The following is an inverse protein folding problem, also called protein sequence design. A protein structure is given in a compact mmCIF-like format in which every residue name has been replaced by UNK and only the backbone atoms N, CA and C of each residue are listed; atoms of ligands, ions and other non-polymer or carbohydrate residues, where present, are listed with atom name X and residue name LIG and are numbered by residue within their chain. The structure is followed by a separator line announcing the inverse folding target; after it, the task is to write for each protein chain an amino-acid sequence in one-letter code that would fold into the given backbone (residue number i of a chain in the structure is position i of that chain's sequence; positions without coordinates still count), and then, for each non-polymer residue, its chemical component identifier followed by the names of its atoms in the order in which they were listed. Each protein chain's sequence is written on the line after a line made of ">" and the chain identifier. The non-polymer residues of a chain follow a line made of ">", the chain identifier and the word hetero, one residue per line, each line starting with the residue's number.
data_IF_476412150318
#
_entry.id   IF_476412150318
#
_cell.length_a   1.000
_cell.length_b   1.000
_cell.length_c   1.000
_cell.angle_alpha   90.00
_cell.angle_beta   90.00
_cell.angle_gamma   90.00
#
_symmetry.space_group_name_H-M   'P 1'
#
loop_
_entity.id
_entity.type
_entity.pdbx_description
1 polymer ?
#
# COMPACT_ATOMS: atom_id res chain seq x y z
N UNK A 1 -41.24 9.81 36.34
CA UNK A 1 -40.70 9.70 35.26
C UNK A 1 -39.44 10.84 35.36
N UNK A 2 -38.69 9.38 34.87
CA UNK A 2 -36.82 9.74 35.04
C UNK A 2 -36.64 9.80 33.35
N UNK A 3 -36.43 11.17 33.38
CA UNK A 3 -35.35 11.09 32.08
C UNK A 3 -34.36 10.77 32.12
N UNK A 4 -34.00 9.57 32.12
CA UNK A 4 -32.33 8.60 31.44
C UNK A 4 -31.71 9.39 30.46
N UNK A 5 -30.82 10.11 31.12
CA UNK A 5 -29.75 10.75 30.37
C UNK A 5 -29.39 9.95 29.75
N UNK A 6 -29.23 9.26 28.24
CA UNK A 6 -28.61 8.53 27.49
C UNK A 6 -27.42 9.63 27.74
N UNK A 7 -26.44 9.56 28.26
CA UNK A 7 -24.90 9.71 27.74
C UNK A 7 -24.37 8.84 26.83
N UNK A 8 -24.92 9.14 25.29
CA UNK A 8 -24.11 8.25 24.32
C UNK A 8 -22.84 9.13 24.36
N UNK A 9 -21.83 8.41 24.77
CA UNK A 9 -20.48 8.58 24.87
C UNK A 9 -20.50 9.21 23.65
N UNK A 10 -20.08 9.92 23.32
CA UNK A 10 -19.11 10.39 21.89
C UNK A 10 -18.07 10.29 21.81
N UNK A 11 -18.62 9.11 20.89
CA UNK A 11 -17.47 7.93 20.30
C UNK A 11 -16.96 8.44 18.90
N UNK A 12 -16.58 9.45 19.10
CA UNK A 12 -15.25 10.83 18.07
C UNK A 12 -14.27 9.46 17.34
N UNK A 13 -13.99 9.77 16.21
CA UNK A 13 -12.77 9.23 15.71
C UNK A 13 -11.65 9.53 16.11
N UNK A 14 -10.68 8.76 16.33
CA UNK A 14 -9.28 8.94 16.66
C UNK A 14 -8.32 8.66 15.70
N UNK A 15 -7.66 10.16 15.01
CA UNK A 15 -6.56 10.08 14.60
C UNK A 15 -5.55 10.02 14.98
N UNK A 16 -4.48 9.65 14.14
CA UNK A 16 -3.36 9.21 14.91
C UNK A 16 -1.72 9.75 13.91
N UNK A 17 -1.00 10.29 13.85
CA UNK A 17 0.22 10.37 13.55
C UNK A 17 1.24 8.93 14.08
N UNK A 18 1.95 8.86 13.04
CA UNK A 18 3.20 7.81 13.86
C UNK A 18 4.16 8.62 14.05
N UNK A 19 5.15 8.03 15.45
CA UNK A 19 5.54 8.89 15.89
C UNK A 19 7.13 9.27 15.47
N UNK A 20 7.63 8.74 14.28
CA UNK A 20 8.78 8.63 13.73
C UNK A 20 8.78 8.58 11.82
N UNK A 21 7.89 9.23 10.97
CA UNK A 21 7.36 9.48 9.72
C UNK A 21 8.20 10.92 9.56
N UNK A 22 9.47 11.03 9.36
CA UNK A 22 10.40 11.90 8.63
C UNK A 22 10.94 12.35 9.48
N UNK A 23 12.65 12.99 9.34
CA UNK A 23 13.38 14.43 9.55
C UNK A 23 12.87 15.50 9.37
N UNK A 24 12.20 15.59 9.68
CA UNK A 24 11.35 17.07 9.75
C UNK A 24 11.38 18.07 8.30
N UNK A 25 12.69 17.70 7.22
CA UNK A 25 12.24 18.10 5.86
C UNK A 25 11.31 18.13 5.18
N UNK A 26 10.09 16.44 5.47
CA UNK A 26 8.92 16.70 5.50
C UNK A 26 7.80 17.22 5.58
N UNK A 27 7.80 18.62 7.01
CA UNK A 27 6.85 19.09 7.22
C UNK A 27 6.29 19.91 6.46
N UNK A 28 7.08 20.44 5.70
CA UNK A 28 6.34 21.55 4.28
C UNK A 28 6.00 20.95 2.96
N UNK A 29 7.14 20.31 2.79
CA UNK A 29 7.24 19.36 1.20
C UNK A 29 7.15 18.29 0.92
N UNK A 30 6.76 17.67 1.96
CA UNK A 30 6.43 15.98 2.01
C UNK A 30 5.07 15.30 1.26
N UNK A 31 4.27 16.48 1.09
CA UNK A 31 2.96 16.20 0.59
C UNK A 31 2.52 16.71 -0.89
N UNK A 32 4.43 16.70 -1.35
CA UNK A 32 4.27 17.16 -2.95
C UNK A 32 4.02 15.69 -4.48
N UNK A 33 4.39 14.75 -3.76
CA UNK A 33 3.80 13.58 -4.44
C UNK A 33 2.35 13.06 -4.05
N UNK A 34 1.82 13.68 -3.12
CA UNK A 34 0.55 13.60 -3.19
C UNK A 34 0.00 13.93 -4.36
N UNK A 35 -0.31 14.98 -4.78
CA UNK A 35 -0.55 15.77 -6.02
C UNK A 35 -0.05 15.03 -7.63
N UNK A 36 1.05 14.28 -7.43
CA UNK A 36 1.76 13.50 -8.19
C UNK A 36 1.21 12.21 -8.28
N UNK A 37 0.57 12.03 -7.30
CA UNK A 37 0.26 10.60 -7.35
C UNK A 37 -1.02 10.66 -8.25
N UNK A 38 -0.80 9.48 -9.14
CA UNK A 38 -2.00 9.49 -10.45
C UNK A 38 -3.38 8.26 -9.58
N UNK A 39 -2.89 7.58 -8.56
CA UNK A 39 -3.71 6.86 -8.04
C UNK A 39 -5.05 7.15 -6.84
N UNK A 40 -4.42 8.50 -6.55
CA UNK A 40 -5.28 9.49 -5.99
C UNK A 40 -6.16 10.23 -6.57
N UNK A 41 -7.54 10.22 -6.54
CA UNK A 41 -8.53 11.75 -6.92
C UNK A 41 -8.28 12.76 -6.48
N UNK A 42 -9.00 14.04 -6.87
CA UNK A 42 -8.62 15.55 -5.97
C UNK A 42 -9.37 15.38 -5.40
N UNK A 43 -10.33 14.72 -4.69
CA UNK A 43 -11.12 14.43 -3.09
C UNK A 43 -9.98 13.39 -2.08
N UNK A 44 -9.50 12.66 -2.33
CA UNK A 44 -8.56 12.01 -1.68
C UNK A 44 -7.43 12.49 -1.09
N UNK A 45 -7.17 13.28 -2.32
CA UNK A 45 -5.74 14.43 -2.02
C UNK A 45 -5.98 15.72 -1.00
N UNK A 46 -7.11 16.01 -1.18
CA UNK A 46 -7.74 17.13 -0.08
C UNK A 46 -8.06 16.35 0.96
N UNK A 47 -8.68 15.03 1.18
CA UNK A 47 -8.79 14.36 2.35
C UNK A 47 -7.75 13.53 2.96
N UNK A 48 -6.55 13.33 2.63
CA UNK A 48 -5.40 13.32 2.86
C UNK A 48 -4.49 14.43 3.31
N UNK A 49 -4.78 15.68 2.68
CA UNK A 49 -4.31 16.65 3.40
C UNK A 49 -4.49 17.17 4.81
N UNK A 50 -5.77 17.35 5.02
CA UNK A 50 -6.94 17.50 5.42
C UNK A 50 -6.68 16.17 7.29
N UNK A 51 -6.32 15.19 6.94
CA UNK A 51 -6.11 14.28 7.84
C UNK A 51 -4.17 14.54 8.68
N UNK A 52 -3.18 14.82 7.42
CA UNK A 52 -2.08 15.17 8.02
C UNK A 52 -1.80 16.59 9.00
N UNK A 53 -2.48 17.32 8.38
CA UNK A 53 -2.43 18.64 9.01
C UNK A 53 -3.26 18.38 10.44
N UNK A 54 -4.46 17.88 10.54
CA UNK A 54 -5.02 17.33 11.64
C UNK A 54 -3.84 16.84 13.10
N UNK A 55 -3.19 15.76 12.21
CA UNK A 55 -2.16 14.93 13.21
C UNK A 55 -0.82 15.63 13.17
N UNK A 56 -0.26 16.85 13.53
CA UNK A 56 1.22 17.37 13.58
C UNK A 56 1.81 16.96 14.61
N UNK A 57 3.46 17.21 14.90
CA UNK A 57 4.30 16.41 15.42
C UNK A 57 3.82 16.87 17.31
N UNK A 58 3.09 18.18 17.24
CA UNK A 58 3.31 18.43 18.45
C UNK A 58 1.03 18.05 18.98
N UNK A 59 0.80 17.63 17.77
CA UNK A 59 -0.67 17.06 18.49
C UNK A 59 -0.63 15.62 17.53
N UNK A 60 -0.16 14.81 18.01
CA UNK A 60 0.22 13.39 17.44
C UNK A 60 -1.29 12.52 16.96
N UNK A 61 -1.95 12.96 17.60
CA UNK A 61 -3.43 12.30 18.21
C UNK A 61 -4.59 13.60 18.35
N UNK A 62 -5.42 13.26 17.56
CA UNK A 62 -6.70 14.32 17.78
C UNK A 62 -8.23 13.29 17.38
N UNK A 63 -8.82 13.75 18.31
CA UNK A 63 -10.47 13.07 18.34
C UNK A 63 -11.24 14.29 17.63
N UNK A 64 -12.28 13.42 16.59
CA UNK A 64 -13.22 14.30 15.54
C UNK A 64 -14.47 13.62 15.49
N UNK A 65 -15.09 13.97 15.72
CA UNK A 65 -17.06 13.39 14.81
C UNK A 65 -16.60 13.84 13.34
N UNK A 66 -17.04 12.25 12.83
CA UNK A 66 -17.43 12.18 11.27
C UNK A 66 -18.04 13.67 10.65
N UNK A 67 -19.10 13.91 11.33
CA UNK A 67 -19.50 15.53 11.18
C UNK A 67 -18.63 16.63 10.91
N UNK A 68 -17.85 16.53 12.05
CA UNK A 68 -16.60 17.85 11.94
C UNK A 68 -15.72 17.27 10.77
N UNK A 69 -15.29 16.11 10.28
CA UNK A 69 -14.18 15.84 8.96
C UNK A 69 -15.05 16.12 7.96
N UNK A 70 -16.29 16.07 7.68
CA UNK A 70 -17.16 16.35 6.45
C UNK A 70 -17.05 17.22 6.25
N UNK A 71 -17.50 18.54 7.47
CA UNK A 71 -17.66 20.47 7.20
C UNK A 71 -16.12 20.64 6.69
N UNK A 72 -14.68 19.36 7.01
CA UNK A 72 -13.64 20.41 6.29
C UNK A 72 -12.93 19.67 4.92
N UNK A 73 -14.16 18.55 4.15
CA UNK A 73 -14.02 18.09 2.87
C UNK A 73 -15.10 18.47 1.59
N UNK A 74 -14.73 19.09 0.35
CA UNK A 74 -15.45 19.67 -0.30
C UNK A 74 -15.63 18.73 -1.42
N UNK A 75 -16.48 18.94 -2.06
CA UNK A 75 -17.05 18.06 -3.25
C UNK A 75 -16.53 18.82 -4.69
N UNK A 76 -16.36 19.92 -4.32
CA UNK A 76 -15.65 20.01 -5.56
C UNK A 76 -15.45 22.03 -5.72
N UNK A 77 -15.10 22.90 -6.33
CA UNK A 77 -14.67 24.35 -6.56
C UNK A 77 -15.70 25.07 -6.25
N UNK A 78 -16.20 25.99 -5.40
CA UNK A 78 -16.93 26.95 -5.67
C UNK A 78 -16.97 28.14 -5.90
N UNK A 79 -17.85 29.14 -6.33
CA UNK A 79 -17.27 30.47 -6.89
C UNK A 79 -17.52 31.26 -6.08
N UNK A 80 -16.47 32.29 -6.05
CA UNK A 80 -16.36 33.58 -5.24
C UNK A 80 -17.83 33.95 -4.66
N UNK A 81 -17.88 33.17 -3.10
CA UNK A 81 -19.18 34.37 -2.69
C UNK A 81 -20.23 32.83 -2.28
N UNK A 82 -20.30 32.34 -3.20
CA UNK A 82 -21.31 31.12 -3.02
C UNK A 82 -21.06 30.26 -1.78
N UNK A 83 -21.44 29.44 -1.00
CA UNK A 83 -21.36 28.64 0.14
C UNK A 83 -20.27 27.38 0.14
N UNK A 84 -19.41 26.86 0.43
CA UNK A 84 -18.56 25.37 -0.13
C UNK A 84 -19.78 24.58 -0.19
N UNK A 85 -19.79 23.25 -0.52
CA UNK A 85 -20.67 22.29 -0.82
C UNK A 85 -19.66 21.18 -0.55
N UNK A 86 -20.27 20.71 0.87
CA UNK A 86 -19.27 19.64 1.69
C UNK A 86 -19.48 18.36 1.48
N UNK A 87 -18.89 17.46 1.17
CA UNK A 87 -18.80 16.08 0.86
C UNK A 87 -20.15 15.50 1.64
N UNK A 88 -20.82 14.58 0.65
CA UNK A 88 -21.76 13.37 1.48
C UNK A 88 -21.43 12.80 2.84
N UNK A 89 -21.61 11.97 3.56
CA UNK A 89 -21.55 10.91 4.26
C UNK A 89 -20.40 9.70 4.07
N UNK A 90 -21.80 9.67 2.79
CA UNK A 90 -21.26 8.09 2.07
C UNK A 90 -20.25 8.21 1.17
N UNK A 91 -20.03 9.66 0.70
CA UNK A 91 -19.19 10.65 -0.30
C UNK A 91 -17.45 10.04 0.98
N UNK A 92 -17.57 10.65 2.24
CA UNK A 92 -16.56 10.21 2.63
C UNK A 92 -15.73 9.15 3.34
N UNK A 93 -16.80 8.39 3.84
CA UNK A 93 -16.82 7.17 3.93
C UNK A 93 -16.15 6.06 2.74
N UNK A 94 -16.50 6.67 1.41
CA UNK A 94 -15.93 5.99 -0.14
C UNK A 94 -14.01 6.60 0.03
N UNK A 95 -13.88 7.92 0.30
CA UNK A 95 -12.49 8.45 0.10
C UNK A 95 -11.88 7.96 1.24
N UNK A 96 -12.62 7.56 2.77
CA UNK A 96 -11.88 7.02 3.58
C UNK A 96 -11.59 5.10 3.49
N UNK A 97 -12.56 4.42 2.49
CA UNK A 97 -11.95 3.39 2.02
C UNK A 97 -10.76 3.26 1.31
N UNK A 98 -10.91 3.93 -0.05
CA UNK A 98 -9.87 4.62 -0.98
C UNK A 98 -8.77 4.51 -0.41
N UNK A 99 -8.29 5.51 0.66
CA UNK A 99 -7.24 6.14 1.51
C UNK A 99 -6.94 4.77 2.07
N UNK A 100 -7.68 3.61 2.58
CA UNK A 100 -7.09 2.28 3.83
C UNK A 100 -6.97 0.98 2.48
N UNK A 101 -7.38 0.92 1.19
CA UNK A 101 -7.07 -0.09 0.19
C UNK A 101 -5.28 0.52 -0.09
N UNK A 102 -5.12 1.97 -0.21
CA UNK A 102 -3.66 2.05 -0.70
C UNK A 102 -2.76 2.35 0.27
N UNK A 103 -3.39 1.91 1.56
CA UNK A 103 -2.97 1.40 2.84
C UNK A 103 -2.21 3.49 3.58
N UNK A 104 -2.47 4.09 2.92
CA UNK A 104 -2.85 5.61 3.44
C UNK A 104 -3.08 5.87 4.92
N UNK A 105 -4.02 5.78 5.03
CA UNK A 105 -4.91 4.90 6.34
C UNK A 105 -5.03 3.53 6.59
N UNK A 106 -4.18 3.71 8.41
CA UNK A 106 -4.59 1.73 8.66
C UNK A 106 -5.09 1.95 10.74
N UNK A 107 -5.36 0.75 10.96
CA UNK A 107 -5.45 0.82 12.09
C UNK A 107 -4.04 1.11 12.96
N UNK A 108 -4.75 1.15 14.21
CA UNK A 108 -3.38 1.42 15.65
C UNK A 108 -2.57 0.32 15.25
N UNK A 109 -2.80 -1.21 14.61
CA UNK A 109 -1.61 -2.32 14.75
C UNK A 109 -1.00 -2.23 13.10
N UNK A 110 -1.70 -1.48 12.22
CA UNK A 110 -1.32 -1.09 10.58
C UNK A 110 -1.96 -2.45 9.97
N UNK A 111 -3.04 -2.75 10.43
CA UNK A 111 -3.77 -3.29 9.61
C UNK A 111 -4.74 -2.47 9.29
N UNK A 112 -5.70 -3.03 7.62
CA UNK A 112 -6.42 -2.53 7.06
C UNK A 112 -7.60 -1.89 7.59
N UNK A 113 -8.05 -0.78 7.11
CA UNK A 113 -8.91 -0.16 7.72
C UNK A 113 -10.59 -1.13 7.11
N UNK A 114 -11.71 -1.12 8.04
CA UNK A 114 -12.87 -1.72 6.96
C UNK A 114 -13.90 -0.53 7.72
N UNK A 115 -14.45 -0.35 6.86
CA UNK A 115 -15.67 0.59 7.25
C UNK A 115 -16.91 0.13 6.61
N UNK A 116 -17.48 -0.17 7.38
CA UNK A 116 -18.81 -0.75 7.23
C UNK A 116 -19.81 0.36 6.66
N UNK A 117 -21.20 0.38 6.05
CA UNK A 117 -22.03 1.15 5.24
C UNK A 117 -22.89 1.30 6.15
N UNK A 118 -23.44 0.34 7.06
CA UNK A 118 -24.57 0.69 8.07
C UNK A 118 -24.46 2.00 8.65
N UNK A 119 -25.36 2.44 9.22
CA UNK A 119 -25.52 4.39 9.66
C UNK A 119 -25.10 4.01 11.41
N UNK A 120 -25.39 2.44 12.21
CA UNK A 120 -24.22 2.39 13.39
C UNK A 120 -23.00 2.23 13.38
N UNK A 121 -22.38 1.99 11.94
CA UNK A 121 -20.80 2.11 12.06
C UNK A 121 -20.72 3.37 11.61
N UNK A 122 -21.26 4.48 10.92
CA UNK A 122 -20.72 5.93 10.30
C UNK A 122 -21.13 6.82 11.74
N UNK A 123 -21.22 6.26 13.01
CA UNK A 123 -21.13 6.61 14.90
C UNK A 123 -20.27 6.10 15.24
N UNK A 124 -19.45 5.10 14.77
CA UNK A 124 -18.74 4.43 16.07
C UNK A 124 -17.67 5.21 15.67
N UNK A 125 -16.87 5.83 16.68
CA UNK A 125 -15.18 5.97 16.75
C UNK A 125 -14.33 5.53 16.14
N UNK A 126 -13.97 5.89 15.39
CA UNK A 126 -12.71 4.83 14.31
C UNK A 126 -11.29 5.15 14.77
N UNK A 127 -10.54 4.40 15.35
CA UNK A 127 -9.30 4.96 15.47
C UNK A 127 -7.96 4.66 14.50
N UNK A 128 -6.97 5.90 13.76
CA UNK A 128 -6.83 5.31 12.82
C UNK A 128 -5.28 6.17 12.62
N UNK A 129 -4.38 5.71 11.67
CA UNK A 129 -3.24 5.92 12.20
C UNK A 129 -2.74 6.28 10.69
N UNK A 130 -2.75 7.56 10.10
CA UNK A 130 -2.52 8.77 8.94
C UNK A 130 -0.97 8.73 8.63
N UNK A 131 -0.63 7.61 7.66
CA UNK A 131 0.88 7.56 6.65
C UNK A 131 0.96 9.22 6.32
N UNK A 132 2.23 9.73 6.24
CA UNK A 132 2.83 10.92 5.56
C UNK A 132 3.42 10.63 4.23
N UNK A 133 4.35 9.38 3.99
CA UNK A 133 4.50 8.70 3.26
C UNK A 133 3.61 7.58 2.15
N UNK A 134 3.77 7.57 0.85
CA UNK A 134 3.04 6.89 0.01
C UNK A 134 3.65 5.32 0.35
N UNK A 135 2.45 4.58 1.03
CA UNK A 135 1.93 3.50 1.45
C UNK A 135 2.12 2.15 0.20
N UNK A 136 2.04 2.87 -0.92
CA UNK A 136 1.56 1.86 -2.37
C UNK A 136 2.99 2.42 -3.23
N UNK A 137 3.18 1.38 -3.85
CA UNK A 137 4.50 1.75 -5.18
C UNK A 137 3.86 1.91 -6.69
N UNK A 138 3.79 3.64 -6.39
CA UNK A 138 3.46 4.64 -7.32
C UNK A 138 3.85 4.55 -8.68
N UNK A 139 5.12 4.66 -8.41
CA UNK A 139 6.60 4.81 -8.99
C UNK A 139 6.21 6.45 -9.47
N UNK A 140 5.50 7.32 -8.87
CA UNK A 140 5.74 8.90 -8.95
C UNK A 140 6.79 9.53 -7.93
N UNK A 141 6.96 10.83 -9.00
CA UNK A 141 8.02 11.13 -8.02
C UNK A 141 7.71 12.18 -6.70
N UNK A 142 9.04 11.77 -5.84
CA UNK A 142 8.12 12.34 -4.22
C UNK A 142 8.53 14.12 -4.34
N UNK A 143 8.80 14.94 -5.85
CA UNK A 143 8.33 16.10 -5.27
C UNK A 143 8.45 16.71 -6.49
N UNK A 144 7.55 17.33 -7.22
CA UNK A 144 7.40 18.59 -8.46
C UNK A 144 8.87 18.91 -9.29
N UNK A 145 9.85 19.02 -8.67
CA UNK A 145 11.29 19.27 -9.14
C UNK A 145 11.66 17.50 -10.06
N UNK A 146 11.49 16.54 -9.42
CA UNK A 146 12.19 15.21 -9.74
C UNK A 146 11.10 14.54 -10.72
N UNK A 147 9.55 15.61 -10.65
CA UNK A 147 8.81 15.20 -11.77
C UNK A 147 9.43 16.01 -13.01
N UNK A 148 9.95 17.34 -12.76
CA UNK A 148 10.00 17.99 -14.07
C UNK A 148 11.76 17.32 -14.85
N UNK A 149 12.50 16.66 -13.61
CA UNK A 149 13.84 16.05 -14.31
C UNK A 149 13.46 14.72 -14.70
N UNK A 150 12.40 14.09 -14.37
CA UNK A 150 11.72 13.22 -15.13
C UNK A 150 11.41 12.97 -16.52
N UNK A 151 10.60 14.19 -16.70
CA UNK A 151 9.95 14.79 -17.86
C UNK A 151 11.05 15.07 -18.72
N UNK A 152 12.02 15.67 -18.06
CA UNK A 152 13.68 16.01 -19.44
C UNK A 152 14.52 15.38 -19.36
N UNK A 153 13.82 13.63 -18.73
CA UNK A 153 14.86 12.86 -18.70
C UNK A 153 16.34 12.84 -18.48
N UNK A 154 16.08 13.18 -16.86
CA UNK A 154 17.48 13.83 -16.07
C UNK A 154 17.23 12.98 -15.18
N UNK A 155 17.94 12.73 -14.04
CA UNK A 155 18.36 11.82 -13.25
C UNK A 155 17.28 12.87 -11.94
N UNK A 156 16.06 11.86 -11.17
CA UNK A 156 15.75 13.10 -9.93
C UNK A 156 16.46 12.80 -8.96
N UNK A 157 16.67 13.94 -8.04
CA UNK A 157 17.42 14.22 -7.24
C UNK A 157 16.76 13.10 -5.92
N UNK A 158 15.46 12.68 -5.51
CA UNK A 158 14.74 11.57 -4.86
C UNK A 158 15.11 10.32 -5.30
N UNK A 159 14.63 9.22 -5.06
CA UNK A 159 13.92 7.44 -4.92
C UNK A 159 12.62 8.15 -5.52
N UNK A 160 12.19 7.63 -6.56
CA UNK A 160 10.49 7.29 -6.25
C UNK A 160 9.91 6.88 -4.88
N UNK A 161 8.62 7.67 -5.19
CA UNK A 161 7.99 7.78 -3.88
C UNK A 161 7.27 6.41 -3.40
N UNK A 162 8.07 5.85 -2.35
CA UNK A 162 7.75 4.20 -2.33
C UNK A 162 7.58 4.04 -0.81
N UNK A 163 6.90 3.04 -0.56
CA UNK A 163 7.11 2.97 1.13
C UNK A 163 7.92 2.24 1.42
N UNK A 164 9.20 1.75 1.24
CA UNK A 164 10.67 2.03 1.81
C UNK A 164 11.36 3.61 1.59
N UNK A 165 11.21 3.51 2.84
CA UNK A 165 11.89 5.13 3.37
C UNK A 165 13.72 5.02 3.04
N UNK A 166 14.28 3.77 2.64
CA UNK A 166 15.32 3.30 2.49
C UNK A 166 16.03 3.32 1.21
N UNK A 167 14.36 3.17 0.48
CA UNK A 167 14.42 3.65 -1.03
C UNK A 167 15.40 4.90 -1.26
N UNK A 168 16.42 4.68 -1.72
CA UNK A 168 17.43 5.68 -2.24
C UNK A 168 17.82 5.66 -3.77
N UNK A 169 17.47 6.24 -4.45
CA UNK A 169 18.08 6.10 -6.36
C UNK A 169 19.66 5.32 -5.44
N UNK A 170 19.82 4.55 -6.33
CA UNK A 170 21.58 4.54 -6.65
C UNK A 170 22.03 5.69 -6.70
N UNK A 171 23.02 6.34 -6.17
CA UNK A 171 23.80 7.43 -5.77
C UNK A 171 24.43 7.58 -7.30
N UNK A 172 24.28 8.86 -7.54
CA UNK A 172 24.42 9.55 -8.73
C UNK A 172 25.92 8.87 -8.83
N UNK A 173 26.53 8.51 -10.13
CA UNK A 173 27.94 8.09 -10.66
C UNK A 173 28.81 9.21 -9.79
N UNK A 174 28.50 10.44 -10.00
CA UNK A 174 29.49 11.26 -10.19
C UNK A 174 29.53 12.00 -7.86
N UNK A 175 28.36 10.69 -7.35
CA UNK A 175 29.12 10.78 -5.47
C UNK A 175 29.90 9.61 -5.07
N UNK A 176 30.14 8.86 -6.18
CA UNK A 176 31.11 8.16 -5.39
C UNK A 176 32.91 8.63 -5.53
N UNK A 177 33.19 8.45 -4.24
CA UNK A 177 34.64 8.68 -3.87
C UNK A 177 35.46 7.78 -4.58
N UNK A 178 35.65 8.82 -5.82
CA UNK A 178 37.38 7.97 -6.38
C UNK A 178 37.46 7.15 -7.52
N UNK A 179 36.65 7.44 -8.69
CA UNK A 179 36.52 7.21 -10.01
C UNK A 179 36.91 8.30 -10.70
N UNK A 180 38.24 8.81 -10.64
CA UNK A 180 38.95 9.89 -11.48
C UNK A 180 38.59 8.72 -12.54
N UNK A 181 37.83 9.35 -13.59
CA UNK A 181 37.55 8.95 -14.83
C UNK A 181 38.33 9.86 -15.32
N UNK A 182 39.33 9.27 -16.22
CA UNK A 182 40.75 9.65 -16.71
C UNK A 182 40.11 10.20 -18.17
N UNK A 183 39.89 11.17 -18.62
CA UNK A 183 39.78 11.52 -19.77
C UNK A 183 40.82 11.55 -20.33
N UNK A 184 41.11 11.47 -21.51
CA UNK A 184 42.06 11.53 -22.68
C UNK A 184 42.05 12.72 -22.68
N UNK A 185 43.23 13.55 -22.79
CA UNK A 185 43.32 14.69 -22.30
C UNK A 185 43.06 15.56 -23.91
N UNK A 186 42.21 16.59 -23.81
CA UNK A 186 42.19 17.82 -24.80
C UNK A 186 42.26 19.15 -24.08
N UNK A 187 43.87 19.12 -23.84
CA UNK A 187 44.43 20.08 -24.08
C UNK A 187 43.90 21.35 -24.81
N UNK A 188 42.92 21.86 -24.89
CA UNK A 188 42.14 23.39 -25.36
C UNK A 188 42.87 24.03 -24.95
N UNK A 189 44.57 24.84 -25.40
CA UNK A 189 44.89 26.26 -25.25
C UNK A 189 43.89 27.44 -25.32
N UNK A 190 43.40 27.86 -24.61
CA UNK A 190 42.98 29.39 -24.85
C UNK A 190 43.40 30.51 -24.73
N UNK A 191 44.41 31.10 -25.58
CA UNK A 191 44.73 32.64 -25.05
C UNK A 191 44.03 33.23 -24.53
N UNK A 192 44.19 34.23 -23.63
CA UNK A 192 43.53 34.93 -22.64
C UNK A 192 43.35 36.18 -23.09
N UNK A 193 41.82 36.31 -22.93
CA UNK A 193 41.43 37.83 -23.14
C UNK A 193 41.28 38.58 -22.43
N UNK A 194 42.16 39.47 -21.43
CA UNK A 194 41.73 40.79 -20.71
C UNK A 194 40.90 41.64 -21.55
N UNK A 195 39.54 41.93 -20.92
CA UNK A 195 38.28 41.98 -21.46
C UNK A 195 38.72 43.23 -20.01
N UNK A 196 39.45 44.92 -20.64
CA UNK A 196 39.14 45.74 -19.63
C UNK A 196 37.55 46.22 -19.25
N UNK A 197 37.52 46.31 -18.07
CA UNK A 197 35.77 47.22 -17.62
C UNK A 197 36.37 48.32 -17.85
N UNK A 198 35.05 49.58 -18.40
CA UNK A 198 34.83 50.71 -17.83
C UNK A 198 33.89 50.31 -16.88
N UNK A 199 33.61 51.27 -15.58
CA UNK A 199 32.92 51.69 -14.57
C UNK A 199 31.97 52.64 -15.37
N UNK A 200 30.45 52.43 -15.14
CA UNK A 200 29.41 53.33 -15.03
C UNK A 200 28.75 53.64 -13.70
N UNK A 201 28.84 54.31 -13.32
CA UNK A 201 27.78 54.89 -12.27
C UNK A 201 26.47 55.45 -12.72
N UNK A 202 25.78 55.84 -12.06
CA UNK A 202 24.49 56.19 -11.61
C UNK A 202 23.34 55.85 -12.52
N UNK A 203 22.22 55.55 -12.31
CA UNK A 203 21.16 56.02 -12.00
C UNK A 203 19.49 55.57 -11.26
N UNK A 204 19.48 55.94 -10.40
CA UNK A 204 17.81 55.17 -9.96
C UNK A 204 16.94 56.02 -9.87
N UNK A 205 16.20 55.96 -10.70
CA UNK A 205 14.65 56.57 -11.14
C UNK A 205 14.08 55.68 -12.48
N UNK A 206 12.09 55.62 -12.40
CA UNK A 206 11.56 55.05 -13.44
C UNK A 206 11.19 53.42 -12.22
N UNK A 207 10.16 53.56 -11.37
CA UNK A 207 8.65 53.74 -11.67
C UNK A 207 7.86 53.83 -12.74
N UNK A 208 7.29 53.10 -12.77
CA UNK A 208 5.71 52.85 -13.53
C UNK A 208 6.21 52.07 -14.90
N UNK A 209 5.74 50.66 -14.55
CA UNK A 209 4.66 49.89 -16.58
C UNK A 209 4.12 48.52 -15.54
N UNK A 210 3.02 49.03 -14.86
CA UNK A 210 1.70 47.71 -14.54
C UNK A 210 1.07 48.35 -16.19
N UNK A 211 1.65 47.19 -17.02
CA UNK A 211 0.86 46.77 -18.17
C UNK A 211 -0.44 46.27 -17.65
N UNK A 212 -1.87 46.92 -18.19
CA UNK A 212 -2.90 46.78 -17.86
C UNK A 212 -3.44 45.39 -19.23
N UNK A 213 -2.69 44.15 -18.72
CA UNK A 213 -3.55 42.94 -19.53
C UNK A 213 -5.34 42.89 -19.58
N UNK A 214 -6.12 43.25 -20.38
CA UNK A 214 -7.36 43.03 -20.72
C UNK A 214 -7.50 41.65 -20.69
N UNK A 215 -8.84 41.37 -19.91
CA UNK A 215 -9.01 39.99 -19.83
C UNK A 215 -9.61 39.34 -21.36
N UNK A 216 -9.02 38.14 -21.62
CA UNK A 216 -9.53 37.50 -23.15
C UNK A 216 -10.73 37.12 -22.59
N UNK A 217 -11.96 37.43 -23.38
CA UNK A 217 -13.09 37.25 -24.12
C UNK A 217 -13.08 35.45 -23.57
N UNK A 218 -14.49 35.56 -23.47
CA UNK A 218 -15.62 34.50 -22.99
C UNK A 218 -16.23 33.88 -24.02
N UNK A 219 -15.08 32.40 -23.87
CA UNK A 219 -16.04 31.11 -24.67
C UNK A 219 -17.03 30.23 -23.86
N UNK A 220 -18.30 30.86 -24.68
CA UNK A 220 -19.54 30.34 -24.38
C UNK A 220 -19.31 28.88 -24.60
N UNK A 221 -19.50 27.79 -24.08
CA UNK A 221 -19.36 26.43 -24.36
C UNK A 221 -20.83 25.84 -23.51
N UNK A 222 -21.68 26.00 -24.64
CA UNK A 222 -23.14 24.81 -24.02
C UNK A 222 -23.09 23.13 -24.22
N UNK A 223 -23.03 22.84 -23.20
CA UNK A 223 -23.40 21.16 -23.18
C UNK A 223 -24.89 21.25 -22.94
N UNK A 224 -25.64 20.68 -23.88
CA UNK A 224 -26.58 20.47 -24.00
C UNK A 224 -26.70 18.90 -22.90
N UNK A 225 -27.46 19.12 -21.97
CA UNK A 225 -28.31 18.13 -21.41
C UNK A 225 -29.05 17.06 -22.27
N UNK A 226 -28.89 15.81 -22.00
CA UNK A 226 -29.41 14.82 -22.66
C UNK A 226 -30.07 14.03 -21.65
N UNK A 227 -31.24 14.33 -21.21
CA UNK A 227 -32.15 13.51 -20.52
C UNK A 227 -32.84 12.39 -21.37
N UNK A 228 -32.36 10.96 -20.88
CA UNK A 228 -33.30 10.07 -21.72
C UNK A 228 -32.99 8.69 -20.05
N UNK A 229 -34.02 7.62 -19.43
CA UNK A 229 -35.31 7.74 -19.84
C UNK A 229 -35.67 6.45 -18.89
N UNK A 230 -36.63 6.86 -18.67
CA UNK A 230 -37.70 5.83 -17.90
C UNK A 230 -37.52 4.45 -18.73
N UNK A 231 -37.20 3.57 -17.73
CA UNK A 231 -37.70 2.31 -18.20
C UNK A 231 -37.65 1.54 -17.12
N UNK A 232 -39.17 1.05 -16.39
CA UNK A 232 -40.07 -0.21 -16.59
C UNK A 232 -39.60 -1.41 -16.35
N UNK A 233 -40.04 -1.76 -15.46
CA UNK A 233 -40.13 -3.33 -14.68
C UNK A 233 -40.58 -4.02 -15.64
N UNK A 234 -40.16 -5.22 -15.70
CA UNK A 234 -41.10 -6.79 -15.98
C UNK A 234 -40.67 -7.40 -14.56
N UNK A 235 -41.58 -7.89 -13.75
CA UNK A 235 -41.63 -9.20 -13.10
C UNK A 235 -41.44 -10.66 -13.51
N UNK A 236 -41.28 -10.91 -12.97
CA UNK A 236 -40.73 -12.28 -13.55
C UNK A 236 -41.35 -13.65 -12.44
N UNK A 237 -42.44 -14.20 -12.94
CA UNK A 237 -43.53 -15.46 -12.33
C UNK A 237 -42.62 -16.12 -11.14
N UNK A 238 -43.20 -16.56 -9.80
CA UNK A 238 -43.70 -17.63 -9.35
C UNK A 238 -43.55 -18.84 -10.06
N UNK A 239 -43.26 -19.83 -9.70
CA UNK A 239 -43.38 -21.36 -9.99
C UNK A 239 -42.69 -22.16 -8.92
N UNK A 240 -43.30 -22.48 -7.86
CA UNK A 240 -43.43 -23.40 -7.42
C UNK A 240 -42.88 -24.56 -8.14
N UNK A 241 -42.58 -25.93 -8.14
CA UNK A 241 -43.07 -27.44 -7.85
C UNK A 241 -42.07 -27.81 -6.58
N UNK A 242 -42.65 -28.30 -5.99
CA UNK A 242 -43.38 -29.62 -5.57
C UNK A 242 -42.07 -30.86 -5.72
N UNK A 243 -42.21 -31.51 -4.27
CA UNK A 243 -41.53 -32.64 -3.65
C UNK A 243 -41.72 -33.72 -4.48
N UNK A 244 -40.53 -34.47 -5.26
CA UNK A 244 -40.52 -35.87 -5.24
C UNK A 244 -39.85 -36.70 -4.95
N UNK A 245 -39.86 -37.23 -3.78
CA UNK A 245 -38.76 -38.43 -3.16
C UNK A 245 -38.26 -39.26 -4.61
N UNK A 246 -37.63 -39.60 -4.88
CA UNK A 246 -36.91 -40.80 -5.68
C UNK A 246 -36.07 -41.72 -4.60
N UNK A 247 -36.39 -42.71 -4.30
CA UNK A 247 -35.47 -43.61 -3.61
C UNK A 247 -35.36 -44.55 -4.42
N UNK A 248 -33.85 -44.62 -4.35
CA UNK A 248 -32.94 -45.94 -4.69
C UNK A 248 -31.26 -45.69 -5.01
N UNK A 249 -30.61 -46.97 -4.77
CA UNK A 249 -30.39 -48.29 -3.87
C UNK A 249 -28.96 -48.65 -3.39
N UNK A 250 -29.21 -49.57 -2.64
CA UNK A 250 -27.98 -50.10 -2.02
C UNK A 250 -27.52 -50.63 -3.18
N UNK A 251 -25.81 -50.46 -3.48
CA UNK A 251 -24.78 -51.29 -3.86
C UNK A 251 -23.67 -51.39 -2.85
N UNK A 252 -23.45 -52.41 -2.20
CA UNK A 252 -22.30 -53.09 -1.55
C UNK A 252 -21.45 -53.08 -2.76
N UNK A 253 -20.25 -52.46 -2.86
CA UNK A 253 -18.94 -53.65 -3.59
C UNK A 253 -17.73 -52.69 -2.61
N UNK A 254 -17.44 -53.76 -2.14
CA UNK A 254 -16.30 -53.69 -1.28
C UNK A 254 -14.76 -53.89 -2.28
N UNK A 255 -14.32 -52.76 -2.68
CA UNK A 255 -13.09 -52.42 -2.78
C UNK A 255 -12.43 -51.57 -2.14
N UNK A 256 -11.24 -52.01 -0.88
CA UNK A 256 -10.19 -50.60 -0.49
C UNK A 256 -9.58 -50.29 -1.49
N UNK A 257 -9.84 -49.20 -2.39
CA UNK A 257 -9.04 -48.12 -3.02
C UNK A 257 -9.15 -47.35 -2.09
N UNK A 258 -8.77 -46.24 -2.08
CA UNK A 258 -8.71 -44.99 -1.17
C UNK A 258 -9.77 -44.06 -1.73
N UNK A 259 -11.15 -44.54 -1.72
CA UNK A 259 -12.12 -43.14 -2.61
C UNK A 259 -11.63 -41.84 -2.09
N UNK A 260 -11.30 -41.02 -3.41
CA UNK A 260 -10.46 -40.45 -2.88
C UNK A 260 -12.06 -39.52 -2.88
N UNK A 261 -11.58 -38.57 -1.69
CA UNK A 261 -12.64 -37.06 -1.87
C UNK A 261 -13.36 -36.54 -2.68
N UNK A 262 -14.53 -36.47 -3.24
CA UNK A 262 -14.94 -36.21 -4.39
C UNK A 262 -14.75 -34.35 -4.08
N UNK A 263 -14.62 -33.91 -3.30
CA UNK A 263 -14.25 -32.52 -3.35
C UNK A 263 -13.13 -32.59 -3.91
N UNK A 264 -11.99 -32.93 -3.24
CA UNK A 264 -11.17 -32.95 -3.91
C UNK A 264 -10.71 -33.38 -5.06
N UNK A 265 -11.20 -34.24 -5.77
CA UNK A 265 -11.31 -34.34 -7.14
C UNK A 265 -11.91 -33.12 -8.33
N UNK A 266 -13.17 -32.46 -7.27
CA UNK A 266 -13.57 -31.30 -8.29
C UNK A 266 -12.54 -30.33 -7.89
N UNK A 267 -11.27 -29.99 -7.04
CA UNK A 267 -10.48 -28.98 -7.14
C UNK A 267 -9.43 -29.21 -7.85
N UNK A 268 -9.07 -30.78 -7.62
CA UNK A 268 -7.69 -31.26 -8.35
C UNK A 268 -7.96 -30.40 -9.92
N UNK A 269 -9.45 -31.47 -10.54
CA UNK A 269 -9.50 -31.01 -11.89
C UNK A 269 -9.70 -29.64 -12.36
N UNK A 270 -10.16 -29.07 -11.57
CA UNK A 270 -10.53 -27.47 -11.96
C UNK A 270 -9.28 -27.17 -11.72
N UNK A 271 -8.88 -27.10 -11.04
CA UNK A 271 -7.23 -25.94 -10.60
C UNK A 271 -6.14 -26.65 -10.72
N UNK A 272 -6.05 -27.85 -11.24
CA UNK A 272 -4.79 -28.16 -11.20
C UNK A 272 -4.11 -28.71 -10.34
N UNK A 273 -4.36 -28.33 -8.89
CA UNK A 273 -3.92 -28.63 -7.69
C UNK A 273 -3.56 -30.67 -7.46
N UNK A 274 -2.36 -30.20 -6.65
CA UNK A 274 -2.41 -31.46 -6.02
C UNK A 274 -3.30 -32.04 -5.19
N UNK A 275 -2.85 -33.29 -4.43
CA UNK A 275 -3.77 -33.40 -3.28
C UNK A 275 -4.15 -32.72 -1.95
N UNK A 276 -2.66 -32.68 -1.84
CA UNK A 276 -2.55 -31.63 -0.59
C UNK A 276 -2.60 -30.37 -0.79
N UNK A 277 -2.83 -30.05 -1.82
CA UNK A 277 -3.12 -28.29 -2.34
C UNK A 277 -4.04 -28.46 -1.70
N UNK A 278 -5.11 -29.03 -2.96
CA UNK A 278 -6.93 -29.07 -2.80
C UNK A 278 -7.41 -29.17 -1.15
N UNK A 279 -6.66 -30.12 -0.35
CA UNK A 279 -6.66 -30.14 1.46
C UNK A 279 -6.83 -28.89 1.32
N UNK A 280 -5.67 -28.09 1.69
CA UNK A 280 -5.13 -26.61 2.40
C UNK A 280 -6.49 -25.77 1.60
N UNK A 281 -6.92 -25.93 0.42
CA UNK A 281 -7.36 -25.35 -0.43
C UNK A 281 -9.27 -25.07 0.53
N UNK A 282 -9.64 -26.63 0.37
CA UNK A 282 -10.76 -26.78 1.50
C UNK A 282 -10.83 -26.38 2.78
N UNK A 283 -9.80 -26.10 3.63
CA UNK A 283 -9.57 -25.89 4.95
C UNK A 283 -9.46 -24.01 5.06
N UNK A 284 -8.89 -23.61 3.79
CA UNK A 284 -8.80 -21.80 3.84
C UNK A 284 -10.18 -21.94 3.74
N UNK A 285 -11.02 -22.91 2.60
CA UNK A 285 -12.70 -21.94 2.21
C UNK A 285 -13.00 -22.36 3.78
N UNK A 286 -13.21 -23.14 4.62
CA UNK A 286 -13.90 -23.51 5.58
C UNK A 286 -13.55 -22.03 6.92
N UNK A 287 -12.08 -21.79 7.11
CA UNK A 287 -11.81 -20.80 7.92
C UNK A 287 -12.14 -19.89 7.09
N UNK A 288 -12.36 -18.85 6.21
CA UNK A 288 -12.94 -18.39 5.54
C UNK A 288 -14.40 -17.95 5.87
N UNK A 289 -15.28 -19.01 5.98
CA UNK A 289 -16.85 -19.19 6.15
C UNK A 289 -17.23 -19.07 7.52
N UNK A 290 -16.09 -19.90 8.42
CA UNK A 290 -16.48 -19.77 9.52
C UNK A 290 -15.93 -17.91 9.91
N UNK A 291 -14.94 -17.10 9.75
CA UNK A 291 -14.68 -16.10 9.66
C UNK A 291 -15.82 -14.74 9.53
N UNK A 292 -16.73 -15.39 7.95
CA UNK A 292 -17.87 -14.84 8.05
C UNK A 292 -19.23 -14.90 8.60
N UNK A 293 -18.80 -15.80 9.47
CA UNK A 293 -20.49 -16.57 10.48
C UNK A 293 -21.28 -17.79 9.49
N UNK A 294 -20.48 -17.48 8.36
CA UNK A 294 -21.27 -18.72 7.11
C UNK A 294 -21.01 -20.53 7.85
N UNK A 295 -22.47 -20.81 7.94
CA UNK A 295 -22.05 -22.08 8.50
C UNK A 295 -21.99 -23.11 7.16
N UNK A 296 -21.27 -23.67 6.92
CA UNK A 296 -21.19 -24.52 5.31
C UNK A 296 -22.26 -25.74 6.03
N UNK A 297 -23.35 -26.13 5.48
CA UNK A 297 -23.82 -27.36 5.20
C UNK A 297 -23.65 -28.67 4.72
N UNK A 298 -22.80 -28.23 3.26
CA UNK A 298 -21.89 -29.27 2.54
C UNK A 298 -20.82 -28.58 1.86
N UNK A 299 -19.54 -28.78 2.12
CA UNK A 299 -18.71 -28.17 1.63
C UNK A 299 -18.47 -29.00 0.00
N UNK A 300 -19.28 -29.53 -0.30
CA UNK A 300 -19.16 -29.98 -2.09
C UNK A 300 -19.75 -29.06 -2.21
N UNK A 301 -21.34 -28.42 -1.90
CA UNK A 301 -21.94 -27.29 -2.43
C UNK A 301 -21.48 -26.73 -2.75
N UNK A 302 -20.96 -26.12 -1.45
CA UNK A 302 -20.31 -24.83 -1.21
C UNK A 302 -19.12 -24.65 -2.11
N UNK A 303 -18.02 -25.44 -2.56
CA UNK A 303 -17.45 -25.32 -3.52
C UNK A 303 -18.03 -25.55 -4.82
N UNK A 304 -18.99 -26.31 -5.06
CA UNK A 304 -19.70 -26.01 -6.52
C UNK A 304 -19.97 -25.30 -6.95
N UNK A 305 -20.31 -23.83 -6.08
CA UNK A 305 -20.77 -22.40 -5.67
C UNK A 305 -19.27 -21.38 -6.39
N UNK A 306 -18.48 -21.94 -6.17
CA UNK A 306 -17.39 -20.67 -6.67
C UNK A 306 -17.14 -21.52 -8.26
N UNK A 307 -16.43 -20.40 -9.08
CA UNK A 307 -16.11 -20.07 -10.23
C UNK A 307 -14.11 -20.55 -10.18
N UNK A 308 -14.03 -20.92 -11.79
CA UNK A 308 -12.47 -21.16 -11.66
C UNK A 308 -11.28 -20.40 -10.85
N UNK A 309 -11.94 -19.41 -10.87
CA UNK A 309 -11.03 -17.92 -11.34
C UNK A 309 -11.06 -17.72 -9.63
N UNK A 310 -11.59 -18.27 -8.66
CA UNK A 310 -12.06 -17.83 -7.20
C UNK A 310 -11.14 -18.93 -6.85
N UNK A 311 -11.29 -20.16 -6.87
CA UNK A 311 -10.66 -21.73 -6.60
C UNK A 311 -9.22 -21.67 -6.97
N UNK A 312 -8.84 -21.27 -8.00
CA UNK A 312 -7.35 -20.69 -9.08
C UNK A 312 -6.58 -19.26 -7.75
N UNK A 313 -7.99 -18.87 -7.29
CA UNK A 313 -7.36 -17.69 -5.91
C UNK A 313 -6.99 -17.84 -5.08
N UNK A 314 -7.59 -18.83 -4.16
CA UNK A 314 -7.58 -19.38 -2.96
C UNK A 314 -6.25 -20.80 -3.24
N UNK A 315 -5.87 -21.38 -4.29
CA UNK A 315 -4.57 -22.01 -4.60
C UNK A 315 -3.57 -21.24 -4.28
N UNK A 316 -3.53 -20.00 -5.03
CA UNK A 316 -2.25 -19.15 -5.05
C UNK A 316 -1.79 -18.60 -3.61
N UNK A 317 -3.19 -18.56 -3.05
CA UNK A 317 -3.03 -18.03 -1.43
C UNK A 317 -2.24 -19.18 -0.73
N UNK A 318 -3.00 -20.51 -0.68
CA UNK A 318 -2.26 -21.67 -0.41
C UNK A 318 -0.68 -21.67 -0.63
N UNK A 319 -0.43 -21.90 -1.73
CA UNK A 319 1.48 -21.57 -2.56
C UNK A 319 1.88 -20.38 -2.00
N UNK A 320 1.42 -19.71 -1.80
CA UNK A 320 1.93 -18.59 -1.04
C UNK A 320 2.41 -18.70 0.56
N UNK A 321 1.45 -19.11 1.30
CA UNK A 321 1.43 -19.25 2.12
C UNK A 321 2.45 -20.43 3.00
N UNK A 322 2.52 -21.31 2.22
CA UNK A 322 3.34 -22.44 2.00
C UNK A 322 4.86 -22.18 1.30
N UNK A 323 5.02 -20.65 0.46
CA UNK A 323 6.27 -20.51 0.09
C UNK A 323 6.77 -19.97 1.10
N UNK A 324 6.09 -18.67 2.18
CA UNK A 324 6.64 -18.23 3.14
C UNK A 324 6.66 -18.85 4.43
N UNK A 325 5.91 -20.16 4.85
CA UNK A 325 6.51 -21.51 5.52
C UNK A 325 7.38 -22.60 4.97
N UNK A 326 8.46 -21.86 3.80
CA UNK A 326 9.60 -22.48 3.56
C UNK A 326 10.67 -23.47 4.95
N UNK A 327 10.87 -24.01 4.87
CA UNK A 327 10.50 -25.42 5.65
C UNK A 327 11.44 -24.94 6.88
N UNK A 328 11.04 -24.77 8.15
CA UNK A 328 11.50 -24.57 9.51
C UNK A 328 11.49 -26.24 10.16
N UNK A 329 11.59 -26.81 9.57
CA UNK A 329 11.79 -28.40 9.84
C UNK A 329 13.06 -28.34 9.71
N UNK A 330 13.79 -28.81 11.03
CA UNK A 330 15.13 -29.67 11.41
C UNK A 330 16.20 -28.68 11.72
N UNK A 331 16.27 -27.68 11.67
CA UNK A 331 17.78 -27.06 12.07
C UNK A 331 16.59 -26.15 13.56
N UNK A 332 16.81 -26.53 14.36
CA UNK A 332 16.85 -25.81 15.66
C UNK A 332 17.36 -24.42 15.34
N UNK A 333 17.16 -23.07 15.00
CA UNK A 333 18.03 -22.20 14.50
C UNK A 333 17.92 -21.02 15.84
N UNK A 334 19.52 -21.30 16.11
CA UNK A 334 20.02 -20.93 17.51
C UNK A 334 19.99 -19.00 16.77
N UNK A 335 19.39 -18.46 17.40
CA UNK A 335 19.60 -16.98 17.18
C UNK A 335 21.03 -16.71 16.56
N UNK A 336 21.48 -16.01 15.49
CA UNK A 336 22.88 -15.00 15.07
C UNK A 336 22.91 -14.57 16.08
N UNK A 337 24.57 -15.20 17.21
CA UNK A 337 25.09 -14.00 18.53
C UNK A 337 25.51 -12.56 17.95
N UNK A 338 25.59 -12.85 16.50
CA UNK A 338 25.97 -10.93 16.15
C UNK A 338 25.18 -10.63 15.99
N UNK A 339 23.63 -10.67 15.36
CA UNK A 339 22.66 -9.70 15.11
C UNK A 339 21.36 -10.32 15.37
N UNK A 340 20.93 -11.30 16.46
CA UNK A 340 19.51 -11.59 16.90
C UNK A 340 18.76 -12.06 15.88
N UNK A 341 19.34 -12.43 14.82
CA UNK A 341 18.41 -12.49 13.24
C UNK A 341 18.64 -14.45 13.64
N UNK A 342 17.40 -15.55 13.27
CA UNK A 342 17.35 -16.52 12.92
C UNK A 342 18.24 -16.75 11.24
N UNK A 343 19.41 -17.91 12.28
CA UNK A 343 20.04 -18.22 10.42
C UNK A 343 19.25 -18.99 9.31
N UNK A 344 19.91 -18.63 7.90
CA UNK A 344 21.08 -17.67 7.66
C UNK A 344 20.34 -16.33 8.11
N UNK A 345 21.60 -16.07 8.66
CA UNK A 345 21.30 -13.97 8.93
C UNK A 345 22.07 -13.43 7.51
N UNK A 346 20.99 -12.43 7.83
CA UNK A 346 21.27 -11.51 6.42
C UNK A 346 22.52 -10.72 7.35
N UNK A 347 22.38 -10.14 8.63
CA UNK A 347 23.68 -9.23 8.65
C UNK A 347 24.82 -9.74 8.51
N UNK A 348 25.25 -11.03 8.78
CA UNK A 348 26.16 -11.59 7.96
C UNK A 348 26.45 -11.60 7.05
N UNK A 349 25.74 -11.75 5.97
CA UNK A 349 26.39 -11.57 4.55
C UNK A 349 26.87 -10.42 3.70
N UNK A 350 25.60 -9.39 4.96
CA UNK A 350 26.36 -7.69 4.73
C UNK A 350 27.64 -7.29 4.87
N UNK A 351 27.66 -8.02 5.99
CA UNK A 351 29.45 -8.02 6.92
C UNK A 351 30.47 -8.65 6.05
N UNK A 352 30.19 -9.83 5.67
CA UNK A 352 30.78 -10.65 4.74
C UNK A 352 31.59 -9.43 3.22
N UNK A 353 30.27 -8.90 2.54
CA UNK A 353 30.33 -8.25 1.60
C UNK A 353 31.20 -6.34 2.50
N UNK A 354 31.20 -5.97 3.47
CA UNK A 354 31.34 -4.57 3.70
C UNK A 354 33.20 -5.27 3.92
N UNK A 355 33.41 -6.26 4.13
CA UNK A 355 35.02 -6.54 4.24
C UNK A 355 35.71 -7.16 5.36
N UNK A 356 34.45 -7.38 6.29
CA UNK A 356 34.48 -7.75 8.21
C UNK A 356 34.26 -9.50 8.19
N UNK A 357 35.69 -9.70 7.09
CA UNK A 357 35.15 -11.53 7.32
C UNK A 357 36.13 -12.07 8.29
N UNK A 358 37.02 -11.45 9.06
CA UNK A 358 37.53 -12.14 10.05
C UNK A 358 37.06 -11.99 11.13
N UNK A 359 35.94 -11.06 11.44
CA UNK A 359 34.77 -11.21 12.70
C UNK A 359 33.93 -12.15 12.16
N UNK A 360 33.15 -12.63 10.63
CA UNK A 360 32.80 -14.01 10.76
C UNK A 360 33.42 -14.84 10.92
N UNK A 361 34.71 -14.93 10.51
CA UNK A 361 35.80 -16.69 10.62
C UNK A 361 35.99 -16.67 12.42
N UNK A 362 36.25 -15.28 13.09
CA UNK A 362 36.52 -15.72 14.89
C UNK A 362 35.19 -16.19 15.01
N UNK A 363 34.06 -15.78 14.42
CA UNK A 363 32.40 -16.46 15.41
C UNK A 363 32.24 -17.59 14.45
N UNK A 364 32.91 -18.33 13.59
CA UNK A 364 32.73 -19.40 12.84
C UNK A 364 33.40 -19.92 13.80
N UNK A 365 34.44 -19.84 13.99
CA UNK A 365 35.26 -20.70 14.93
C UNK A 365 35.20 -21.14 16.56
N UNK A 366 34.75 -19.44 17.35
CA UNK A 366 33.76 -19.81 18.40
C UNK A 366 32.53 -21.11 18.42
N UNK A 367 32.18 -20.93 17.48
CA UNK A 367 30.17 -21.41 17.54
C UNK A 367 30.57 -22.89 16.43
N UNK A 368 31.41 -22.87 15.58
CA UNK A 368 31.69 -24.53 15.04
C UNK A 368 31.19 -24.35 13.53
N UNK A 369 31.95 -24.88 12.59
CA UNK A 369 30.98 -25.14 11.23
C UNK A 369 29.78 -25.73 11.24
N UNK A 370 29.90 -26.57 12.23
CA UNK A 370 28.63 -27.73 12.14
C UNK A 370 27.06 -27.10 12.91
N UNK A 371 27.81 -26.12 13.18
CA UNK A 371 26.18 -25.08 14.26
C UNK A 371 25.96 -23.75 13.27
N UNK A 372 27.21 -23.11 12.46
CA UNK A 372 26.68 -22.53 11.42
C UNK A 372 27.32 -23.07 9.76
N UNK A 373 26.49 -23.71 9.37
CA UNK A 373 27.11 -23.88 8.06
C UNK A 373 26.49 -23.00 7.03
N UNK A 374 25.73 -21.73 7.21
CA UNK A 374 25.61 -20.53 6.57
C UNK A 374 26.73 -20.05 6.44
N UNK A 375 27.64 -19.97 7.48
CA UNK A 375 28.73 -19.36 7.67
C UNK A 375 30.03 -19.35 7.44
N UNK A 376 29.80 -21.02 7.56
CA UNK A 376 30.76 -21.83 7.11
C UNK A 376 31.02 -21.74 5.35
N UNK A 377 29.84 -21.90 4.52
CA UNK A 377 29.67 -21.54 3.04
C UNK A 377 29.75 -20.64 2.66
N UNK A 378 29.21 -19.18 3.19
CA UNK A 378 29.59 -17.92 2.97
C UNK A 378 31.34 -17.33 2.89
N UNK A 379 32.04 -18.34 3.56
CA UNK A 379 33.63 -18.19 4.29
C UNK A 379 33.98 -18.75 3.29
N UNK A 380 33.91 -19.80 2.36
CA UNK A 380 34.48 -21.04 1.57
C UNK A 380 34.66 -21.68 2.44
N UNK A 381 34.52 -22.27 3.99
CA UNK A 381 34.96 -23.14 4.47
C UNK A 381 34.23 -24.55 4.28
N UNK A 382 35.09 -25.57 3.50
CA UNK A 382 33.86 -26.77 3.22
C UNK A 382 33.51 -27.84 4.70
N UNK A 383 32.52 -27.51 5.04
CA UNK A 383 32.41 -28.38 6.33
C UNK A 383 32.69 -29.88 6.07
N UNK A 384 33.14 -30.38 7.02
CA UNK A 384 33.64 -31.75 7.12
C UNK A 384 32.35 -32.85 6.98
N UNK A 385 32.23 -33.36 6.35
CA UNK A 385 31.23 -34.41 5.50
C UNK A 385 30.86 -35.09 6.72
#
# INVERSE_FOLDING_TARGET
>A
MSTENTNSADEGMTLRAPAAEGDGYYKAKALQWVDLCPHMGTAEKTLLRVLTNLTTKESPTRRLAPAELRQMVYSGPVEVGQAPKVISASGLLRLLRSLAEMGQITATDGSQLRFSSGDSAQLRGISMVIWRYPRHECGCARNAFDALAITKGELPYFGPASSNLAAQWPARPADQPGQEVNQPGQEVNQPGQEVNQPGQEVNPDSQSDQEKQDPPSSFSSSFSSSSSGAGVTPGTPQVDPKEEEEESPNGRNSGADTASDPVVDTIRSTTGADAAEADAVIDRLRERARKRGAEIGSIARYVAGFDKRDLTGHLQAVRRERATQSPTGAYGGAACALHDESAPCRACRVDYTTGQRDHLRTELDRVGAGARPDLAELLGEVAPA
#
